data_IF_225450271773
#
_entry.id   IF_225450271773
#
_cell.length_a   1.000
_cell.length_b   1.000
_cell.length_c   1.000
_cell.angle_alpha   90.00
_cell.angle_beta   90.00
_cell.angle_gamma   90.00
#
_symmetry.space_group_name_H-M   'P 1'
#
loop_
_entity.id
_entity.type
_entity.pdbx_description
1 polymer ?
#
# COMPACT_ATOMS: atom_id res chain seq x y z
N UNK A 1 41.59 47.90 31.78
CA UNK A 1 42.93 46.66 31.79
C UNK A 1 42.34 46.01 32.75
N UNK A 2 41.81 45.03 32.29
CA UNK A 2 40.81 43.59 32.81
C UNK A 2 41.92 42.14 33.13
N UNK A 3 41.86 41.58 34.12
CA UNK A 3 43.08 40.62 34.41
C UNK A 3 43.00 39.12 33.82
N UNK A 4 44.04 38.74 33.44
CA UNK A 4 43.77 37.27 32.58
C UNK A 4 43.43 36.72 33.84
N UNK A 5 42.43 35.63 32.83
CA UNK A 5 42.44 34.27 33.81
C UNK A 5 43.51 32.96 33.22
N UNK A 6 44.51 32.63 34.19
CA UNK A 6 45.44 31.74 34.19
C UNK A 6 44.28 30.74 34.12
N UNK A 7 44.77 29.59 33.27
CA UNK A 7 44.12 28.44 33.03
C UNK A 7 44.76 27.10 34.09
N UNK A 8 44.18 27.23 35.45
CA UNK A 8 44.41 25.68 35.80
C UNK A 8 44.19 24.51 35.50
N UNK A 9 44.63 23.32 35.92
CA UNK A 9 44.55 21.98 35.28
C UNK A 9 44.97 20.85 34.50
N UNK A 10 45.39 20.99 33.65
CA UNK A 10 45.66 19.81 32.62
C UNK A 10 45.81 18.69 33.71
N UNK A 11 45.23 17.80 34.70
CA UNK A 11 45.58 16.72 35.14
C UNK A 11 44.59 15.81 35.49
N UNK A 12 43.43 15.91 34.69
CA UNK A 12 42.34 15.26 35.40
C UNK A 12 41.70 14.20 34.06
N UNK A 13 42.34 14.36 32.86
CA UNK A 13 41.57 13.66 31.42
C UNK A 13 41.70 12.65 31.29
N UNK A 14 42.81 11.73 31.90
CA UNK A 14 43.19 10.00 31.65
C UNK A 14 42.68 9.32 32.60
N UNK A 15 41.92 9.30 33.51
CA UNK A 15 41.18 8.25 34.13
C UNK A 15 39.62 8.24 34.04
N UNK A 16 39.31 9.47 33.08
CA UNK A 16 37.86 9.19 32.83
C UNK A 16 37.84 8.66 31.22
N UNK A 17 38.75 8.99 30.34
CA UNK A 17 38.73 8.29 29.01
C UNK A 17 38.42 6.83 28.89
N UNK A 18 39.50 6.05 29.79
CA UNK A 18 39.42 4.89 30.04
C UNK A 18 37.78 4.15 30.07
N UNK A 19 37.25 4.88 30.92
CA UNK A 19 35.71 4.49 31.67
C UNK A 19 35.07 4.30 30.86
N UNK A 20 34.91 6.01 30.10
CA UNK A 20 34.09 6.21 28.85
C UNK A 20 34.31 5.20 27.87
N UNK A 21 35.20 4.50 27.46
CA UNK A 21 35.58 3.39 26.75
C UNK A 21 35.09 2.18 26.95
N UNK A 22 35.44 1.74 27.87
CA UNK A 22 34.85 0.89 28.68
C UNK A 22 33.30 0.41 28.92
N UNK A 23 32.67 1.42 29.28
CA UNK A 23 31.16 1.76 29.44
C UNK A 23 30.32 1.81 28.03
N UNK A 24 31.10 2.21 26.97
CA UNK A 24 31.08 2.02 25.55
C UNK A 24 30.97 0.56 24.84
N UNK A 25 31.79 -0.27 25.00
CA UNK A 25 32.21 -1.22 24.63
C UNK A 25 31.52 -2.37 25.56
N UNK A 26 30.92 -2.01 26.89
CA UNK A 26 29.91 -2.59 27.50
C UNK A 26 28.54 -2.57 26.74
N UNK A 27 28.20 -1.34 26.24
CA UNK A 27 27.32 -1.16 25.83
C UNK A 27 26.72 -2.02 24.43
N UNK A 28 27.81 -1.89 23.91
CA UNK A 28 27.88 -2.68 22.55
C UNK A 28 27.38 -4.00 22.61
N UNK A 29 28.38 -4.75 23.61
CA UNK A 29 28.03 -5.81 23.99
C UNK A 29 26.39 -6.13 24.09
N UNK A 30 25.78 -5.56 25.19
CA UNK A 30 24.58 -5.36 25.63
C UNK A 30 23.32 -5.34 24.46
N UNK A 31 24.21 -4.34 23.51
CA UNK A 31 23.13 -4.18 22.62
C UNK A 31 23.24 -4.96 21.64
N UNK A 32 23.99 -5.78 21.32
CA UNK A 32 24.31 -6.79 20.25
C UNK A 32 23.86 -8.39 20.72
N UNK A 33 24.03 -8.74 22.29
CA UNK A 33 23.34 -9.67 22.82
C UNK A 33 21.70 -9.42 23.23
N UNK A 34 21.24 -8.32 23.16
CA UNK A 34 20.06 -7.89 23.22
C UNK A 34 18.93 -8.15 21.67
N UNK A 35 20.11 -7.57 20.41
CA UNK A 35 19.29 -8.02 19.05
C UNK A 35 19.50 -9.90 18.82
N UNK A 36 20.50 -10.18 19.41
CA UNK A 36 20.32 -11.47 19.14
C UNK A 36 19.59 -11.74 19.83
N UNK A 37 19.83 -12.37 21.32
CA UNK A 37 18.37 -12.24 22.38
C UNK A 37 16.66 -12.00 21.70
N UNK A 38 16.47 -11.44 20.76
CA UNK A 38 15.50 -10.60 20.10
C UNK A 38 15.14 -11.66 19.01
N UNK A 39 16.35 -11.66 18.22
CA UNK A 39 16.18 -12.46 16.81
C UNK A 39 15.81 -13.97 16.89
N UNK A 40 16.91 -14.54 18.31
CA UNK A 40 16.26 -16.35 18.34
C UNK A 40 14.80 -16.20 19.24
N UNK A 41 14.04 -15.48 20.19
CA UNK A 41 12.98 -15.20 20.76
C UNK A 41 12.42 -15.13 19.09
N UNK A 42 12.25 -14.12 18.29
CA UNK A 42 11.69 -14.16 17.18
C UNK A 42 11.19 -15.64 16.28
N UNK A 43 12.29 -16.13 16.27
CA UNK A 43 12.70 -17.74 15.48
C UNK A 43 11.66 -18.60 16.26
N UNK A 44 11.93 -18.79 17.67
CA UNK A 44 10.84 -19.38 18.73
C UNK A 44 9.57 -18.94 18.62
N UNK A 45 9.17 -17.54 18.75
CA UNK A 45 7.86 -17.24 18.64
C UNK A 45 7.66 -18.06 16.81
N UNK A 46 7.91 -17.98 15.70
CA UNK A 46 7.66 -18.59 14.68
C UNK A 46 7.64 -20.23 14.61
N UNK A 47 8.54 -20.65 15.44
CA UNK A 47 8.45 -22.36 15.62
C UNK A 47 7.57 -22.53 16.82
N UNK A 48 6.86 -21.77 17.78
CA UNK A 48 5.61 -22.38 18.36
C UNK A 48 4.83 -21.74 17.85
N UNK A 49 4.43 -20.87 16.91
CA UNK A 49 3.29 -20.80 15.97
C UNK A 49 3.11 -21.93 15.53
N UNK A 50 4.14 -22.74 15.10
CA UNK A 50 3.89 -23.86 14.31
C UNK A 50 3.34 -25.07 14.70
N UNK A 51 3.27 -25.02 16.36
CA UNK A 51 2.52 -26.22 16.88
C UNK A 51 1.71 -26.28 18.01
N UNK A 52 0.56 -24.74 18.21
CA UNK A 52 -0.36 -24.09 18.84
C UNK A 52 -1.29 -24.38 18.04
N UNK A 53 -2.58 -25.20 18.86
CA UNK A 53 -3.65 -25.44 18.41
C UNK A 53 -4.70 -25.95 17.13
N UNK A 54 -4.36 -26.95 16.17
CA UNK A 54 -5.45 -27.63 15.16
C UNK A 54 -6.94 -27.35 16.44
N UNK A 55 -7.24 -26.49 16.35
CA UNK A 55 -8.73 -25.67 16.06
C UNK A 55 -8.79 -24.74 15.15
N UNK A 56 -9.04 -25.40 13.47
CA UNK A 56 -9.26 -24.25 12.93
C UNK A 56 -10.08 -23.52 12.67
N UNK A 57 -10.15 -22.04 12.84
CA UNK A 57 -11.50 -20.55 13.07
C UNK A 57 -11.96 -21.27 12.11
N UNK A 58 -13.62 -21.83 12.00
CA UNK A 58 -14.62 -21.86 10.75
C UNK A 58 -14.13 -20.23 10.13
N UNK A 59 -13.30 -20.17 9.15
CA UNK A 59 -13.49 -19.00 8.98
C UNK A 59 -14.65 -19.40 7.99
N UNK A 60 -15.54 -18.65 8.12
CA UNK A 60 -16.71 -18.83 7.37
C UNK A 60 -16.04 -18.29 5.95
N UNK A 61 -15.73 -18.63 5.00
CA UNK A 61 -15.28 -17.81 3.77
C UNK A 61 -16.37 -16.80 3.39
N UNK A 62 -15.90 -15.87 3.34
CA UNK A 62 -16.89 -14.53 3.16
C UNK A 62 -16.69 -14.90 1.65
N UNK A 63 -18.30 -15.27 1.14
CA UNK A 63 -18.55 -14.94 -0.11
C UNK A 63 -17.85 -14.20 -1.03
N UNK A 64 -16.62 -14.69 -1.77
CA UNK A 64 -16.33 -13.40 -3.17
C UNK A 64 -17.31 -13.22 -3.77
N UNK A 65 -17.74 -12.15 -4.04
CA UNK A 65 -19.13 -12.27 -4.88
C UNK A 65 -18.20 -12.34 -6.31
N UNK A 66 -19.28 -12.72 -7.23
CA UNK A 66 -18.80 -13.00 -8.89
C UNK A 66 -18.94 -11.34 -9.40
N UNK A 67 -18.50 -11.06 -10.43
CA UNK A 67 -18.32 -9.90 -11.01
C UNK A 67 -19.87 -9.56 -11.66
N UNK A 68 -20.41 -10.24 -11.88
CA UNK A 68 -22.26 -10.33 -12.27
C UNK A 68 -22.74 -9.47 -10.97
N UNK A 69 -22.41 -10.49 -9.72
CA UNK A 69 -22.85 -9.93 -8.55
C UNK A 69 -22.34 -8.24 -7.84
N UNK A 70 -21.14 -8.07 -7.79
CA UNK A 70 -20.64 -6.62 -7.84
C UNK A 70 -21.45 -5.65 -9.07
N UNK A 71 -21.43 -5.94 -10.03
CA UNK A 71 -22.05 -5.09 -11.10
C UNK A 71 -23.29 -4.63 -10.99
N UNK A 72 -24.20 -5.83 -9.99
CA UNK A 72 -25.69 -5.41 -10.15
C UNK A 72 -25.92 -4.23 -8.84
N UNK A 73 -24.70 -4.53 -7.63
CA UNK A 73 -24.37 -3.80 -6.47
C UNK A 73 -24.08 -1.82 -6.57
N UNK A 74 -23.13 -2.18 -8.27
CA UNK A 74 -22.91 -0.84 -9.04
C UNK A 74 -23.71 0.30 -9.01
N UNK A 75 -23.19 1.40 -8.60
CA UNK A 75 -24.10 2.74 -8.98
C UNK A 75 -23.78 2.99 -10.60
N UNK A 76 -24.37 3.65 -11.68
CA UNK A 76 -24.14 3.81 -12.64
C UNK A 76 -24.40 5.81 -12.61
N UNK A 77 -22.43 5.74 -12.43
CA UNK A 77 -22.53 7.10 -12.48
C UNK A 77 -21.41 7.35 -14.02
N UNK A 78 -21.57 8.72 -14.55
CA UNK A 78 -21.17 9.08 -15.05
C UNK A 78 -19.59 9.56 -14.79
N UNK A 79 -18.24 9.31 -15.22
CA UNK A 79 -16.63 10.23 -15.38
C UNK A 79 -16.78 11.71 -14.88
N UNK A 80 -17.57 12.30 -15.71
CA UNK A 80 -17.67 13.99 -14.82
C UNK A 80 -18.43 14.03 -13.40
N UNK A 81 -19.08 13.39 -13.32
CA UNK A 81 -20.29 13.46 -11.96
C UNK A 81 -18.90 12.56 -11.08
N UNK A 82 -17.99 11.67 -11.34
CA UNK A 82 -17.39 11.13 -10.28
C UNK A 82 -16.35 11.79 -9.82
N UNK A 83 -15.45 12.70 -11.05
CA UNK A 83 -15.02 13.63 -10.65
C UNK A 83 -15.10 14.92 -10.22
N UNK A 84 -16.15 15.53 -10.81
CA UNK A 84 -16.63 16.85 -10.20
C UNK A 84 -16.89 16.88 -8.68
N UNK A 85 -17.47 15.86 -8.05
CA UNK A 85 -18.41 15.65 -6.65
C UNK A 85 -17.74 14.66 -6.28
N UNK A 86 -16.24 14.24 -6.52
CA UNK A 86 -15.32 12.79 -5.34
C UNK A 86 -15.73 13.21 -4.77
N UNK A 87 -15.70 14.31 -3.78
CA UNK A 87 -15.96 13.89 -1.92
C UNK A 87 -17.44 13.47 -2.01
N UNK A 88 -18.40 13.58 -2.19
CA UNK A 88 -19.65 12.51 -2.21
C UNK A 88 -19.51 11.55 -2.82
N UNK A 89 -19.12 11.10 -3.84
CA UNK A 89 -18.77 9.70 -4.71
C UNK A 89 -17.41 8.88 -3.73
N UNK A 90 -16.85 9.37 -2.97
CA UNK A 90 -15.61 8.45 -2.11
C UNK A 90 -16.52 7.50 -1.25
N UNK A 91 -15.71 6.16 -1.54
CA UNK A 91 -16.21 4.87 -0.70
C UNK A 91 -17.79 4.04 -1.74
N UNK A 92 -18.49 5.17 -2.64
CA UNK A 92 -19.41 4.20 -3.34
C UNK A 92 -18.68 3.32 -4.63
N UNK A 93 -19.26 2.49 -4.89
CA UNK A 93 -19.03 1.24 -6.30
C UNK A 93 -19.70 1.72 -6.98
N UNK A 94 -18.46 1.68 -8.15
CA UNK A 94 -18.95 1.94 -9.67
C UNK A 94 -18.59 1.11 -10.55
N UNK A 95 -19.31 1.09 -11.68
CA UNK A 95 -18.93 0.05 -13.19
C UNK A 95 -18.53 0.79 -13.87
N UNK A 96 -17.31 0.92 -15.15
CA UNK A 96 -16.92 1.21 -16.06
C UNK A 96 -16.27 0.17 -16.54
N UNK A 97 -16.61 0.33 -18.10
CA UNK A 97 -15.74 -0.03 -19.26
C UNK A 97 -14.83 0.61 -19.29
N UNK A 98 -13.71 -0.04 -19.60
CA UNK A 98 -12.09 1.11 -19.78
C UNK A 98 -10.88 -0.05 -21.33
N UNK A 99 -10.47 0.67 -21.63
CA UNK A 99 -9.02 0.41 -21.83
C UNK A 99 -7.77 0.88 -21.18
N UNK A 100 -6.80 -0.34 -20.98
CA UNK A 100 -5.52 0.02 -20.48
C UNK A 100 -4.52 0.95 -21.31
N UNK A 101 -4.18 2.06 -20.38
CA UNK A 101 -3.47 3.04 -21.07
C UNK A 101 -2.37 2.56 -21.10
N UNK A 102 -1.73 2.16 -19.91
CA UNK A 102 -0.67 2.13 -19.03
C UNK A 102 -0.48 1.36 -17.77
N UNK A 103 0.56 1.05 -17.60
CA UNK A 103 0.66 -0.03 -16.73
C UNK A 103 1.66 1.26 -15.39
N UNK A 104 1.79 1.42 -14.16
CA UNK A 104 2.01 2.70 -13.78
C UNK A 104 3.63 1.61 -12.75
N UNK A 105 2.83 0.34 -12.29
CA UNK A 105 3.47 -0.43 -11.37
C UNK A 105 2.69 -1.64 -11.68
N UNK A 106 3.57 -3.03 -11.33
CA UNK A 106 2.94 -4.26 -11.52
C UNK A 106 3.79 -4.99 -10.37
N UNK A 107 3.54 -5.89 -9.25
CA UNK A 107 4.06 -7.21 -8.71
C UNK A 107 2.84 -8.37 -8.52
N UNK A 108 3.53 -9.65 -8.03
CA UNK A 108 3.05 -10.87 -8.57
C UNK A 108 1.38 -10.47 -7.78
N UNK A 109 1.04 -9.57 -6.86
CA UNK A 109 -0.26 -9.49 -6.29
C UNK A 109 -0.59 -7.86 -6.01
N UNK A 110 0.07 -6.72 -7.13
CA UNK A 110 -1.17 -5.66 -7.10
C UNK A 110 -0.53 -5.54 -8.50
N UNK A 111 -1.33 -4.44 -9.17
CA UNK A 111 -1.17 -3.68 -10.41
C UNK A 111 -1.65 -2.03 -10.07
N UNK A 112 -0.94 -1.37 -10.68
CA UNK A 112 -1.28 -0.14 -11.02
C UNK A 112 -1.70 0.09 -12.17
N UNK A 113 -2.59 1.00 -12.91
CA UNK A 113 -2.81 1.12 -14.15
C UNK A 113 -3.97 2.02 -14.31
N UNK A 114 -3.69 2.80 -15.39
CA UNK A 114 -4.14 4.32 -16.02
C UNK A 114 -5.22 3.28 -17.25
N UNK A 115 -6.79 3.84 -17.03
CA UNK A 115 -7.21 3.36 -18.21
C UNK A 115 -8.18 4.16 -18.51
N UNK A 116 -8.28 4.31 -19.85
CA UNK A 116 -9.14 4.99 -20.62
C UNK A 116 -10.85 4.67 -20.19
N UNK A 117 -11.65 5.26 -19.70
CA UNK A 117 -13.14 5.03 -19.54
C UNK A 117 -13.99 5.57 -20.62
N UNK A 118 -14.79 4.63 -21.26
CA UNK A 118 -15.84 4.89 -22.39
C UNK A 118 -17.20 5.35 -21.15
N UNK A 119 -17.55 6.47 -21.41
CA UNK A 119 -18.92 7.30 -20.90
C UNK A 119 -19.94 6.86 -21.23
N UNK A 120 -20.19 5.80 -22.41
CA UNK A 120 -21.40 4.90 -22.89
C UNK A 120 -20.62 3.49 -23.07
N UNK A 121 -20.74 2.23 -22.77
CA UNK A 121 -20.84 1.06 -23.10
C UNK A 121 -20.72 0.78 -24.42
N UNK A 122 -20.41 1.48 -25.00
CA UNK A 122 -20.14 1.35 -26.76
C UNK A 122 -18.71 1.51 -27.00
N UNK A 123 -18.44 0.07 -27.47
CA UNK A 123 -16.89 0.51 -28.20
C UNK A 123 -16.66 1.12 -29.07
N UNK A 124 -17.02 2.56 -28.96
CA UNK A 124 -16.71 3.66 -30.16
C UNK A 124 -15.69 4.38 -30.31
N UNK A 125 -14.94 4.72 -28.85
CA UNK A 125 -14.15 5.92 -29.14
C UNK A 125 -13.98 5.61 -27.22
N UNK A 126 -12.34 4.94 -26.82
CA UNK A 126 -12.43 5.40 -25.11
C UNK A 126 -11.59 7.00 -25.05
N UNK A 127 -12.48 8.00 -24.62
CA UNK A 127 -11.86 9.11 -24.43
C UNK A 127 -11.18 9.79 -24.46
N UNK A 128 -10.27 10.78 -23.73
CA UNK A 128 -9.25 11.75 -22.81
C UNK A 128 -9.50 11.19 -21.46
N UNK A 129 -10.82 10.74 -20.76
CA UNK A 129 -11.39 10.34 -19.84
C UNK A 129 -10.45 9.50 -18.75
N UNK A 130 -9.71 9.13 -17.83
CA UNK A 130 -8.59 8.31 -16.73
C UNK A 130 -9.42 8.51 -16.14
N UNK A 131 -8.79 7.16 -15.43
CA UNK A 131 -8.69 7.10 -14.13
C UNK A 131 -7.54 5.77 -13.28
N UNK A 132 -7.37 6.04 -12.70
CA UNK A 132 -6.12 5.10 -11.77
C UNK A 132 -6.87 4.24 -10.72
N UNK A 133 -6.53 3.00 -11.77
CA UNK A 133 -7.29 1.48 -10.65
C UNK A 133 -5.78 0.98 -10.13
N UNK A 134 -6.28 0.48 -8.90
CA UNK A 134 -5.89 -0.11 -7.58
C UNK A 134 -6.40 -1.89 -7.75
N UNK A 135 -5.25 -2.42 -8.39
CA UNK A 135 -5.90 -4.07 -8.52
C UNK A 135 -5.16 -4.77 -7.58
N UNK A 136 -5.55 -4.97 -6.18
CA UNK A 136 -4.61 -5.77 -5.58
C UNK A 136 -5.30 -7.63 -5.21
N UNK A 137 -4.94 -8.40 -5.03
CA UNK A 137 -5.08 -9.78 -4.95
C UNK A 137 -5.67 -10.42 -6.28
N UNK A 138 -4.50 -9.88 -7.72
CA UNK A 138 -4.83 -10.15 -8.64
C UNK A 138 -5.36 -11.40 -9.04
N UNK A 139 -6.38 -11.81 -9.56
CA UNK A 139 -7.31 -12.60 -10.09
C UNK A 139 -7.11 -13.27 -11.49
N UNK A 140 -6.64 -11.80 -12.25
CA UNK A 140 -6.66 -12.03 -13.89
C UNK A 140 -5.47 -11.48 -14.39
N UNK A 141 -4.82 -11.67 -15.48
CA UNK A 141 -3.37 -10.86 -15.99
C UNK A 141 -3.64 -10.03 -16.96
N UNK A 142 -3.57 -8.66 -17.06
CA UNK A 142 -3.51 -8.05 -17.80
C UNK A 142 -2.54 -7.06 -18.43
N UNK A 143 -2.52 -6.68 -19.59
CA UNK A 143 -1.72 -5.60 -20.32
C UNK A 143 -2.09 -4.50 -21.11
N UNK A 144 -1.17 -4.05 -21.26
CA UNK A 144 -1.67 -2.20 -22.52
C UNK A 144 -2.65 -2.83 -22.95
N UNK A 145 -3.48 -2.34 -23.93
CA UNK A 145 -4.53 -2.49 -24.81
C UNK A 145 -5.67 -2.94 -24.75
N UNK A 146 -5.43 -3.91 -23.51
CA UNK A 146 -6.77 -4.77 -22.53
C UNK A 146 -8.20 -3.86 -22.72
N UNK A 147 -9.13 -4.58 -23.20
CA UNK A 147 -10.21 -3.91 -22.86
C UNK A 147 -10.57 -4.68 -21.39
N UNK A 148 -11.47 -3.85 -20.34
CA UNK A 148 -11.91 -4.34 -19.40
C UNK A 148 -12.98 -3.75 -19.10
N UNK A 149 -13.73 -4.48 -18.33
CA UNK A 149 -15.23 -4.69 -17.96
C UNK A 149 -14.54 -4.19 -16.47
N UNK A 150 -15.02 -3.64 -15.06
CA UNK A 150 -14.53 -3.55 -13.76
C UNK A 150 -15.18 -2.94 -13.08
N UNK A 151 -15.63 -3.35 -11.70
CA UNK A 151 -16.19 -2.85 -10.43
C UNK A 151 -15.24 -2.51 -9.62
N UNK A 152 -15.02 -0.69 -9.20
CA UNK A 152 -14.23 -0.39 -8.18
C UNK A 152 -15.27 0.58 -7.22
N UNK A 153 -14.58 0.62 -6.04
CA UNK A 153 -14.99 1.78 -4.68
C UNK A 153 -14.12 3.02 -5.46
N UNK A 154 -14.46 4.26 -5.24
CA UNK A 154 -14.05 5.25 -5.44
C UNK A 154 -13.09 5.63 -3.83
N UNK A 155 -11.95 5.75 -4.25
CA UNK A 155 -11.15 6.05 -3.34
C UNK A 155 -10.89 7.78 -2.84
N UNK A 156 -10.94 8.40 -3.82
CA UNK A 156 -10.57 9.79 -4.28
C UNK A 156 -10.20 10.25 -5.30
N UNK A 157 -9.34 11.65 -5.20
CA UNK A 157 -8.65 12.09 -6.32
C UNK A 157 -7.37 11.60 -6.30
N UNK A 158 -6.66 11.66 -7.41
CA UNK A 158 -5.21 11.90 -7.27
C UNK A 158 -4.82 13.07 -7.54
N UNK A 159 -4.69 13.69 -6.81
CA UNK A 159 -3.90 15.17 -6.25
C UNK A 159 -2.84 15.92 -7.30
N UNK A 160 -2.09 15.06 -8.52
CA UNK A 160 -1.29 15.37 -8.91
C UNK A 160 -2.00 15.24 -10.48
N UNK A 161 -2.54 14.51 -10.92
CA UNK A 161 -3.03 14.38 -12.30
C UNK A 161 -4.53 14.71 -12.50
N UNK A 162 -4.93 15.17 -11.25
CA UNK A 162 -6.48 15.41 -11.09
C UNK A 162 -7.30 14.37 -12.01
N UNK A 163 -7.23 12.90 -11.85
CA UNK A 163 -7.89 12.04 -12.40
C UNK A 163 -8.85 11.54 -10.84
N UNK A 164 -9.83 10.30 -10.73
CA UNK A 164 -10.37 9.30 -10.08
C UNK A 164 -9.47 8.17 -10.45
N UNK A 165 -8.62 8.33 -8.80
CA UNK A 165 -8.52 6.98 -8.01
C UNK A 165 -9.52 5.77 -7.28
N UNK A 166 -9.42 4.50 -7.78
CA UNK A 166 -10.19 3.63 -7.83
C UNK A 166 -9.74 2.42 -6.91
N UNK A 167 -10.04 1.53 -6.01
CA UNK A 167 -9.55 0.24 -5.86
C UNK A 167 -10.38 -0.52 -6.32
N UNK A 168 -10.31 -1.60 -7.33
CA UNK A 168 -10.68 -2.59 -7.74
C UNK A 168 -11.35 -3.82 -7.10
N UNK A 169 -12.64 -4.04 -6.90
CA UNK A 169 -13.37 -5.15 -6.43
C UNK A 169 -13.52 -6.65 -7.30
N UNK A 170 -13.83 -6.31 -8.50
CA UNK A 170 -14.15 -6.81 -9.58
C UNK A 170 -13.57 -6.42 -11.40
N UNK A 171 -12.91 -7.47 -12.16
CA UNK A 171 -12.73 -7.27 -13.09
C UNK A 171 -12.73 -8.02 -13.83
N UNK A 172 -13.24 -7.99 -15.15
CA UNK A 172 -13.36 -9.06 -16.48
C UNK A 172 -11.92 -8.59 -17.36
N UNK A 173 -11.83 -9.78 -18.21
CA UNK A 173 -10.61 -8.91 -19.83
C UNK A 173 -11.52 -9.56 -21.02
N UNK A 174 -11.99 -8.56 -21.75
CA UNK A 174 -12.61 -8.97 -23.14
C UNK A 174 -11.61 -9.86 -24.05
#
# INVERSE_FOLDING_TARGET
>A
MGPQQQPETILGQGANLGKAIMFSLALIVLLAFGVYFNYTQGKLRDASAASASSSEPTVTPVPTLTFAEWKGEAETVSYHTLLDQADQNEGKIVYFRGQIGHIASETETYVEMWVYVSGDDSAGSYDEDQVVLHYRDMTATVQVDDVINFVAVMDGIDSVHLVPELTVKALEVE
#
